data_IF_063037595220
#
_entry.id   IF_063037595220
#
_cell.length_a   1.000
_cell.length_b   1.000
_cell.length_c   1.000
_cell.angle_alpha   90.00
_cell.angle_beta   90.00
_cell.angle_gamma   90.00
#
_symmetry.space_group_name_H-M   'P 1'
#
loop_
_entity.id
_entity.type
_entity.pdbx_description
1 polymer ?
#
# COMPACT_ATOMS: atom_id res chain seq x y z
N UNK A 1 -27.03 1.53 -38.38
CA UNK A 1 -27.31 0.93 -37.29
C UNK A 1 -26.39 -0.16 -37.02
N UNK A 2 -25.37 0.28 -35.47
CA UNK A 2 -24.48 -1.11 -35.23
C UNK A 2 -23.49 -0.83 -34.63
N UNK A 3 -23.58 0.22 -33.49
CA UNK A 3 -22.46 0.72 -32.59
C UNK A 3 -22.14 -0.11 -31.54
N UNK A 4 -21.45 -1.18 -31.91
CA UNK A 4 -21.16 -2.31 -30.64
C UNK A 4 -19.91 -1.99 -29.83
N UNK A 5 -20.49 -0.92 -29.31
CA UNK A 5 -19.49 -0.50 -27.63
C UNK A 5 -19.02 -1.38 -27.23
N UNK A 6 -17.77 -1.26 -27.65
CA UNK A 6 -16.43 -2.73 -26.73
C UNK A 6 -16.50 -1.44 -25.40
N UNK A 7 -17.08 -2.24 -24.65
CA UNK A 7 -16.77 -1.93 -23.07
C UNK A 7 -15.28 -2.41 -23.06
N UNK A 8 -14.46 -1.40 -22.70
CA UNK A 8 -13.16 -1.86 -22.31
C UNK A 8 -13.38 -1.99 -20.84
N UNK A 9 -13.43 -3.27 -20.04
CA UNK A 9 -13.27 -3.77 -18.95
C UNK A 9 -12.30 -3.00 -18.60
N UNK A 10 -11.73 -1.93 -18.32
CA UNK A 10 -10.31 -1.10 -17.25
C UNK A 10 -10.28 -2.02 -16.38
N UNK A 11 -9.00 -2.60 -16.45
CA UNK A 11 -8.59 -3.43 -15.58
C UNK A 11 -8.52 -3.01 -14.12
N UNK A 12 -8.97 -2.59 -13.29
CA UNK A 12 -8.45 -1.85 -11.89
C UNK A 12 -7.11 -2.03 -11.20
N UNK A 13 -6.53 -2.95 -11.76
CA UNK A 13 -5.22 -3.07 -11.45
C UNK A 13 -3.99 -2.61 -12.33
N UNK A 14 -4.17 -1.64 -13.32
CA UNK A 14 -3.90 -1.00 -14.42
C UNK A 14 -3.93 -0.02 -14.14
N UNK A 15 -2.21 0.59 -13.37
CA UNK A 15 -1.36 1.65 -13.17
C UNK A 15 -1.31 2.08 -11.60
N UNK A 16 -2.15 0.76 -11.19
CA UNK A 16 -1.90 0.55 -9.11
C UNK A 16 -0.40 0.14 -9.14
N UNK A 17 0.67 1.38 -8.53
CA UNK A 17 1.75 1.39 -7.50
C UNK A 17 1.33 0.60 -6.34
N UNK A 18 2.01 -0.46 -6.02
CA UNK A 18 1.85 -0.74 -4.47
C UNK A 18 2.47 -0.42 -3.64
N UNK A 19 2.50 -0.50 -2.51
CA UNK A 19 3.13 0.02 -1.06
C UNK A 19 4.53 -1.00 -1.10
N UNK A 20 5.71 -1.40 -1.62
CA UNK A 20 6.80 -2.36 -1.31
C UNK A 20 6.43 -3.26 -0.08
N UNK A 21 6.96 -4.63 -0.29
CA UNK A 21 6.97 -5.19 1.19
C UNK A 21 8.49 -4.63 1.64
N UNK A 22 8.39 -5.05 2.82
CA UNK A 22 9.38 -4.67 3.89
C UNK A 22 9.29 -2.84 4.27
N UNK A 23 8.10 -1.80 3.76
CA UNK A 23 7.71 -0.93 4.02
C UNK A 23 6.75 -0.75 4.78
N UNK A 24 7.57 0.05 6.56
CA UNK A 24 6.83 0.34 7.45
C UNK A 24 5.46 1.28 7.10
N UNK A 25 4.39 1.19 7.81
CA UNK A 25 3.19 1.57 7.45
C UNK A 25 2.61 2.21 8.84
N UNK A 26 1.56 3.31 9.25
CA UNK A 26 0.63 3.05 9.94
C UNK A 26 -1.08 3.10 9.67
N UNK A 27 -1.55 2.81 10.47
CA UNK A 27 -3.03 2.31 10.19
C UNK A 27 -3.58 3.86 10.52
N UNK A 28 -4.53 4.28 9.16
CA UNK A 28 -5.28 5.97 9.62
C UNK A 28 -5.81 5.79 10.85
N UNK A 29 -6.82 4.36 11.29
CA UNK A 29 -8.05 4.74 12.32
C UNK A 29 -7.17 4.17 13.23
N UNK A 30 -7.19 3.01 12.93
CA UNK A 30 -6.89 2.16 14.19
C UNK A 30 -5.24 2.47 15.12
N UNK A 31 -4.71 3.14 14.35
CA UNK A 31 -2.87 4.06 14.85
C UNK A 31 -2.13 2.59 14.78
N UNK A 32 -2.17 1.65 14.88
CA UNK A 32 -1.07 0.65 15.24
C UNK A 32 -0.03 0.76 13.68
N UNK A 33 0.87 0.69 14.54
CA UNK A 33 2.26 0.56 13.07
C UNK A 33 2.51 -1.10 12.64
N UNK A 34 3.02 -1.26 11.42
CA UNK A 34 3.61 -2.46 11.12
C UNK A 34 4.25 -2.42 10.11
N UNK A 35 4.79 -3.96 9.23
CA UNK A 35 5.52 -3.94 8.08
C UNK A 35 4.69 -4.15 7.08
N UNK A 36 4.82 -4.08 5.77
CA UNK A 36 3.63 -4.90 4.56
C UNK A 36 4.75 -6.19 4.53
N UNK A 37 4.05 -7.13 4.26
CA UNK A 37 4.61 -8.83 4.54
C UNK A 37 4.24 -9.49 3.04
N UNK A 38 3.63 -8.95 2.54
CA UNK A 38 2.87 -9.16 0.94
C UNK A 38 1.36 -8.53 1.22
N UNK A 39 0.24 -9.26 -0.03
CA UNK A 39 -0.90 -8.99 -0.34
C UNK A 39 -1.48 -10.61 0.10
N UNK A 40 -2.90 -10.33 0.30
CA UNK A 40 -3.85 -11.55 0.83
C UNK A 40 -4.94 -12.05 -0.66
N UNK A 41 -5.49 -12.61 -1.46
CA UNK A 41 -6.90 -12.84 -1.60
C UNK A 41 -7.89 -13.21 -0.65
N UNK A 42 -7.31 -13.52 0.39
CA UNK A 42 -8.41 -14.02 1.66
C UNK A 42 -8.97 -12.69 2.25
N UNK A 43 -9.74 -12.30 1.55
CA UNK A 43 -10.60 -10.96 1.99
C UNK A 43 -11.65 -11.74 3.24
N UNK A 44 -11.77 -10.54 3.93
CA UNK A 44 -13.03 -10.79 5.05
C UNK A 44 -14.24 -10.47 4.27
N UNK A 45 -15.58 -10.67 4.80
CA UNK A 45 -16.80 -9.80 4.31
C UNK A 45 -16.69 -8.50 4.75
N UNK A 46 -17.02 -7.46 3.82
CA UNK A 46 -16.97 -5.97 4.11
C UNK A 46 -15.85 -5.42 4.91
N UNK A 47 -14.46 -6.10 4.05
CA UNK A 47 -13.21 -5.45 4.22
C UNK A 47 -12.83 -4.79 2.86
N UNK A 48 -11.99 -3.49 3.01
CA UNK A 48 -11.27 -2.22 2.50
C UNK A 48 -10.65 -3.14 1.51
N UNK A 49 -10.87 -3.45 0.44
CA UNK A 49 -10.01 -3.56 -0.44
C UNK A 49 -8.84 -2.78 -0.73
N UNK A 50 -7.57 -3.43 -1.27
CA UNK A 50 -7.23 -3.04 -2.39
C UNK A 50 -7.69 -2.01 -3.58
N UNK A 51 -6.82 -1.27 -4.49
CA UNK A 51 -7.10 -0.73 -6.27
C UNK A 51 -7.52 -1.83 -6.96
N UNK A 52 -6.92 -2.99 -6.56
CA UNK A 52 -7.00 -3.90 -7.53
C UNK A 52 -8.25 -4.83 -7.62
N UNK A 53 -8.75 -4.83 -6.00
CA UNK A 53 -10.34 -4.89 -5.59
C UNK A 53 -10.76 -6.25 -5.54
N UNK A 54 -9.27 -7.33 -5.36
CA UNK A 54 -8.93 -8.67 -5.09
C UNK A 54 -8.33 -9.15 -3.98
N UNK A 55 -7.16 -7.62 -3.39
CA UNK A 55 -6.68 -8.53 -2.49
C UNK A 55 -6.39 -7.06 -1.03
N UNK A 56 -6.02 -7.38 0.06
CA UNK A 56 -5.48 -6.66 0.79
C UNK A 56 -4.16 -6.59 1.58
N UNK A 57 -3.69 -5.57 1.99
CA UNK A 57 -2.25 -5.72 2.52
C UNK A 57 -1.89 -6.60 3.78
N UNK A 58 -1.16 -7.27 3.64
CA UNK A 58 -0.48 -8.14 4.97
C UNK A 58 0.16 -7.01 5.68
N UNK A 59 0.20 -6.80 7.09
CA UNK A 59 0.99 -6.10 7.75
C UNK A 59 1.28 -6.59 9.27
N UNK A 60 2.74 -7.08 9.13
CA UNK A 60 3.07 -7.37 10.58
C UNK A 60 3.10 -6.62 11.63
N UNK A 61 2.46 -6.55 12.36
CA UNK A 61 2.23 -5.38 13.58
C UNK A 61 3.49 -5.85 14.66
N UNK A 62 3.83 -7.15 15.57
CA UNK A 62 4.28 -7.51 15.85
C UNK A 62 4.56 -9.14 15.63
N UNK A 63 5.78 -9.96 16.41
CA UNK A 63 6.17 -11.75 15.85
C UNK A 63 4.93 -12.40 15.74
N UNK A 64 3.85 -11.46 16.35
CA UNK A 64 2.63 -13.21 16.09
C UNK A 64 1.47 -12.54 15.90
N UNK A 65 1.14 -11.32 15.27
CA UNK A 65 0.30 -10.48 15.14
C UNK A 65 0.08 -10.12 13.34
N UNK A 66 -0.32 -10.85 12.37
CA UNK A 66 -0.95 -9.66 10.92
C UNK A 66 -2.17 -9.55 11.43
N UNK A 67 -2.20 -8.09 10.69
CA UNK A 67 -3.56 -7.46 10.35
C UNK A 67 -3.29 -7.25 8.80
N UNK A 68 -5.30 -7.26 8.07
CA UNK A 68 -5.11 -7.23 7.11
C UNK A 68 -5.74 -5.48 6.74
N UNK A 69 -5.92 -5.11 5.81
CA UNK A 69 -5.74 -3.20 5.61
C UNK A 69 -5.86 -3.15 3.91
N UNK A 70 -6.97 -2.34 3.53
CA UNK A 70 -7.09 -1.90 2.23
C UNK A 70 -5.67 -0.51 2.21
N UNK A 71 -5.32 -0.35 0.92
CA UNK A 71 -4.08 0.42 0.71
C UNK A 71 -4.56 1.85 1.43
N UNK A 72 -6.11 2.41 1.38
CA UNK A 72 -6.12 3.48 1.70
C UNK A 72 -6.11 3.87 3.00
N UNK A 73 -6.61 2.92 4.20
CA UNK A 73 -6.45 2.89 5.36
C UNK A 73 -4.88 2.63 5.91
N UNK A 74 -3.79 2.55 4.88
CA UNK A 74 -2.03 3.04 5.42
C UNK A 74 -1.54 4.17 5.07
N UNK A 75 -1.05 4.69 6.10
CA UNK A 75 -0.53 5.83 5.84
C UNK A 75 1.26 4.68 5.74
N UNK A 76 2.30 6.03 4.94
CA UNK A 76 3.27 5.41 4.71
C UNK A 76 4.27 6.05 5.88
N UNK A 77 4.84 5.15 6.54
CA UNK A 77 5.99 6.10 7.30
C UNK A 77 7.44 6.45 6.83
N UNK A 78 7.90 7.70 7.34
CA UNK A 78 9.21 8.23 7.02
C UNK A 78 9.89 8.26 8.13
N UNK A 79 11.14 8.61 7.55
CA UNK A 79 12.33 8.69 8.73
C UNK A 79 11.88 10.69 8.70
N UNK A 80 12.90 11.30 10.04
CA UNK A 80 13.15 12.50 9.99
C UNK A 80 13.41 13.30 8.67
N UNK A 81 14.37 12.92 7.50
CA UNK A 81 15.01 13.33 6.28
C UNK A 81 13.75 13.21 5.22
N UNK A 82 12.28 12.53 6.14
CA UNK A 82 11.12 12.11 4.71
C UNK A 82 11.47 11.23 4.02
N UNK A 83 12.31 10.03 3.89
CA UNK A 83 12.68 9.09 3.62
C UNK A 83 12.36 7.76 3.83
N UNK A 84 11.57 7.08 3.29
CA UNK A 84 10.97 5.62 3.42
C UNK A 84 11.10 4.46 4.36
N UNK A 85 10.32 4.84 5.66
CA UNK A 85 11.05 3.89 6.21
C UNK A 85 10.61 1.89 5.80
N UNK A 86 12.02 1.20 5.37
CA UNK A 86 12.06 0.22 4.62
C UNK A 86 12.99 -1.13 5.18
N UNK A 87 12.25 -1.94 5.60
CA UNK A 87 13.30 -3.07 5.94
C UNK A 87 14.68 -3.10 5.51
N UNK A 88 15.78 -3.82 5.77
CA UNK A 88 16.98 -4.08 5.15
C UNK A 88 17.37 -3.67 3.80
N UNK A 89 16.51 -2.36 3.69
CA UNK A 89 16.92 -1.47 2.51
C UNK A 89 18.15 -0.39 2.99
N UNK A 90 18.93 -0.65 2.03
CA UNK A 90 20.23 1.01 1.94
C UNK A 90 19.90 2.31 1.70
N UNK A 91 19.86 3.47 1.94
CA UNK A 91 19.80 4.75 1.97
C UNK A 91 19.57 4.92 0.55
N UNK A 92 20.20 4.94 -0.45
CA UNK A 92 19.95 4.89 -2.36
C UNK A 92 18.97 4.41 -2.39
N UNK A 93 18.28 2.99 -2.18
CA UNK A 93 17.35 2.33 -2.28
C UNK A 93 16.00 2.90 -1.43
N UNK A 94 15.91 3.48 -0.60
CA UNK A 94 15.07 3.98 0.01
C UNK A 94 14.75 5.82 -0.38
N UNK A 95 15.49 6.22 -1.20
CA UNK A 95 15.74 7.06 -1.72
C UNK A 95 14.50 6.90 -3.03
N UNK A 96 15.11 6.05 -4.12
CA UNK A 96 14.36 5.53 -5.52
C UNK A 96 13.28 5.39 -5.04
N UNK A 97 12.85 4.79 -3.82
CA UNK A 97 11.40 3.98 -3.20
C UNK A 97 10.72 5.28 -2.74
N UNK A 98 11.15 6.25 -2.48
CA UNK A 98 10.63 7.49 -1.96
C UNK A 98 9.93 8.28 -2.89
N UNK A 99 11.09 8.56 -3.99
CA UNK A 99 10.66 9.28 -5.50
C UNK A 99 9.72 8.59 -5.91
N UNK A 100 9.72 7.57 -6.19
CA UNK A 100 9.03 6.57 -6.55
C UNK A 100 6.92 6.75 -6.10
N UNK A 101 7.14 6.40 -4.75
CA UNK A 101 6.05 6.34 -4.25
C UNK A 101 5.29 7.70 -4.08
N UNK A 102 5.85 9.00 -4.06
CA UNK A 102 6.09 10.18 -3.95
C UNK A 102 5.25 10.78 -5.04
N UNK A 103 5.75 10.07 -6.36
CA UNK A 103 5.15 10.46 -7.64
C UNK A 103 3.17 9.90 -7.53
N UNK A 104 3.07 9.24 -6.97
CA UNK A 104 1.42 8.69 -6.90
C UNK A 104 1.13 8.86 -5.99
N UNK A 105 1.03 8.78 -4.64
CA UNK A 105 1.19 9.21 -3.91
C UNK A 105 0.77 10.17 -2.63
N UNK A 106 -0.58 11.04 -2.14
CA UNK A 106 -0.80 12.69 -2.31
C UNK A 106 0.24 12.64 -0.82
N UNK A 107 0.63 13.75 -0.77
CA UNK A 107 1.72 14.19 0.92
C UNK A 107 1.02 13.89 1.99
N UNK A 108 -0.44 13.69 2.34
CA UNK A 108 -0.69 13.18 3.33
C UNK A 108 -1.12 11.71 3.66
N UNK A 109 0.06 10.85 2.79
CA UNK A 109 0.12 9.48 2.85
C UNK A 109 1.54 9.36 3.62
N UNK A 110 1.69 10.77 3.67
CA UNK A 110 3.17 9.86 4.64
C UNK A 110 3.31 10.71 5.81
N UNK A 111 3.88 9.79 6.81
CA UNK A 111 3.83 10.34 8.35
C UNK A 111 4.92 9.74 9.00
N UNK A 112 5.31 10.59 9.53
CA UNK A 112 6.34 10.36 10.31
C UNK A 112 6.41 9.61 11.93
#
# INVERSE_FOLDING_TARGET
MGNDNVRGSEDPAKGWVRIPDGTKVKHRLDGYEGIVDGLTAIVQKGAILNPDRRTQYRVNVDDHRRRLAGEDDLLILVDREGLLLVQKATVEYRRILTDQLRGVFAEDRFTT
#
